data_IF_656027473075
#
_entry.id   IF_656027473075
#
_cell.length_a   1.000
_cell.length_b   1.000
_cell.length_c   1.000
_cell.angle_alpha   90.00
_cell.angle_beta   90.00
_cell.angle_gamma   90.00
#
_symmetry.space_group_name_H-M   'P 1'
#
loop_
_entity.id
_entity.type
_entity.pdbx_description
1 polymer ?
#
# COMPACT_ATOMS: atom_id res chain seq x y z
N UNK A 1 -41.44 -20.67 -16.05
CA UNK A 1 -40.85 -19.65 -16.90
C UNK A 1 -39.19 -19.06 -16.11
N UNK A 2 -38.01 -19.49 -16.64
CA UNK A 2 -36.55 -20.15 -16.60
C UNK A 2 -35.70 -18.65 -16.86
N UNK A 3 -35.28 -18.39 -15.70
CA UNK A 3 -34.33 -17.02 -16.25
C UNK A 3 -32.98 -17.92 -16.20
N UNK A 4 -32.37 -18.08 -16.65
CA UNK A 4 -31.01 -18.86 -17.30
C UNK A 4 -29.82 -17.61 -17.03
N UNK A 5 -29.53 -17.29 -16.39
CA UNK A 5 -28.33 -16.28 -16.06
C UNK A 5 -27.29 -16.56 -17.11
N UNK A 6 -26.80 -16.05 -17.62
CA UNK A 6 -25.72 -15.66 -19.12
C UNK A 6 -24.87 -14.63 -18.36
N UNK A 7 -24.05 -14.75 -17.81
CA UNK A 7 -22.99 -14.01 -17.33
C UNK A 7 -21.61 -15.26 -17.06
N UNK A 8 -21.01 -15.86 -17.94
CA UNK A 8 -19.78 -16.56 -17.94
C UNK A 8 -19.06 -16.41 -19.40
N UNK A 9 -18.63 -15.31 -19.96
CA UNK A 9 -17.76 -15.13 -21.04
C UNK A 9 -16.62 -13.86 -20.72
N UNK A 10 -15.23 -13.46 -20.50
CA UNK A 10 -14.72 -13.27 -20.94
C UNK A 10 -13.16 -12.74 -19.91
N UNK A 11 -13.23 -13.49 -18.70
CA UNK A 11 -12.25 -13.03 -17.64
C UNK A 11 -10.92 -13.52 -17.77
N UNK A 12 -11.19 -14.74 -18.38
CA UNK A 12 -10.09 -16.03 -18.77
C UNK A 12 -8.95 -15.63 -19.75
N UNK A 13 -9.48 -15.14 -20.82
CA UNK A 13 -8.74 -14.78 -21.95
C UNK A 13 -7.71 -13.72 -22.09
N UNK A 14 -7.70 -12.38 -20.90
CA UNK A 14 -6.57 -11.47 -20.84
C UNK A 14 -5.45 -12.51 -20.08
N UNK A 15 -5.71 -13.53 -18.95
CA UNK A 15 -4.47 -13.92 -18.10
C UNK A 15 -3.38 -14.35 -18.56
N UNK A 16 -3.40 -15.41 -20.07
CA UNK A 16 -2.79 -15.78 -20.81
C UNK A 16 -1.73 -14.88 -21.46
N UNK A 17 -1.64 -13.57 -21.84
CA UNK A 17 -1.05 -12.80 -22.21
C UNK A 17 -0.10 -12.36 -21.20
N UNK A 18 -0.75 -12.35 -19.66
CA UNK A 18 -0.15 -11.77 -18.81
C UNK A 18 1.07 -12.78 -18.10
N UNK A 19 0.99 -14.05 -18.48
CA UNK A 19 1.95 -14.97 -17.87
C UNK A 19 3.56 -15.36 -18.73
N UNK A 20 3.32 -14.71 -19.84
CA UNK A 20 4.47 -14.59 -20.78
C UNK A 20 5.33 -13.01 -20.94
N UNK A 21 4.21 -12.32 -20.33
CA UNK A 21 4.95 -11.25 -20.33
C UNK A 21 5.62 -11.10 -18.89
N UNK A 22 5.07 -11.72 -17.74
CA UNK A 22 5.77 -11.85 -16.36
C UNK A 22 6.97 -12.85 -16.62
N UNK A 23 7.42 -13.87 -17.06
CA UNK A 23 8.28 -14.43 -17.28
C UNK A 23 9.80 -13.34 -17.93
N UNK A 24 9.31 -12.63 -18.86
CA UNK A 24 10.14 -11.86 -19.88
C UNK A 24 10.70 -10.49 -18.76
N UNK A 25 9.56 -10.48 -18.33
CA UNK A 25 9.75 -8.92 -17.00
C UNK A 25 10.98 -9.89 -15.54
N UNK A 26 10.98 -10.78 -15.32
CA UNK A 26 11.38 -11.45 -14.21
C UNK A 26 12.64 -11.86 -14.87
N UNK A 27 13.19 -11.67 -15.98
CA UNK A 27 14.54 -11.81 -17.15
C UNK A 27 14.99 -10.97 -16.87
N UNK A 28 14.19 -9.64 -17.03
CA UNK A 28 15.30 -8.65 -17.23
C UNK A 28 16.10 -7.94 -15.78
N UNK A 29 17.02 -8.13 -15.80
CA UNK A 29 17.72 -7.84 -14.64
C UNK A 29 18.13 -6.58 -14.85
N UNK A 30 18.26 -5.79 -14.00
CA UNK A 30 18.44 -4.56 -13.90
C UNK A 30 19.69 -4.03 -14.31
N UNK A 31 19.67 -3.25 -16.10
CA UNK A 31 20.83 -3.41 -16.24
C UNK A 31 21.38 -1.87 -16.07
N UNK A 32 22.66 -2.33 -15.40
CA UNK A 32 23.77 -1.29 -14.83
C UNK A 32 23.92 -0.49 -13.59
N UNK A 33 22.74 -0.89 -12.69
CA UNK A 33 23.00 -0.67 -11.02
C UNK A 33 24.07 -1.82 -10.22
N UNK A 34 25.24 -0.88 -9.64
CA UNK A 34 26.04 -1.69 -8.81
C UNK A 34 25.34 -2.63 -7.84
N UNK A 35 26.53 -3.84 -7.67
CA UNK A 35 25.39 -4.20 -6.72
C UNK A 35 25.10 -3.95 -5.04
N UNK A 36 26.04 -2.89 -4.29
CA UNK A 36 25.63 -2.48 -3.44
C UNK A 36 24.25 -1.38 -3.61
N UNK A 37 24.22 -0.52 -4.56
CA UNK A 37 22.85 -0.28 -4.83
C UNK A 37 22.03 -0.69 -4.98
N UNK A 38 21.90 -1.63 -5.55
CA UNK A 38 20.85 -3.08 -5.83
C UNK A 38 20.28 -3.47 -4.49
N UNK A 39 21.10 -3.54 -3.35
CA UNK A 39 21.18 -4.57 -2.16
C UNK A 39 20.71 -3.18 -1.34
N UNK A 40 20.89 -1.81 -1.32
CA UNK A 40 20.55 -0.54 -0.67
C UNK A 40 18.76 -0.48 -1.00
N UNK A 41 18.23 -0.68 -2.00
CA UNK A 41 17.23 -0.30 -2.92
C UNK A 41 16.35 -1.58 -1.95
N UNK A 42 16.56 -2.84 -2.42
CA UNK A 42 16.10 -3.98 -1.91
C UNK A 42 15.43 -3.91 -0.43
N UNK A 43 16.87 -3.45 0.13
CA UNK A 43 16.08 -2.51 1.67
C UNK A 43 15.56 -1.97 1.95
N UNK A 44 15.49 -0.71 1.04
CA UNK A 44 14.72 0.34 1.07
C UNK A 44 13.12 -0.29 1.19
N UNK A 45 12.65 -0.82 -0.53
CA UNK A 45 11.80 -1.36 -0.59
C UNK A 45 10.91 -2.29 0.25
N UNK A 46 11.76 -2.98 0.76
CA UNK A 46 11.30 -4.54 1.88
C UNK A 46 10.71 -3.25 2.95
N UNK A 47 11.69 -2.50 3.70
CA UNK A 47 10.60 -1.78 4.31
C UNK A 47 9.76 -0.88 4.22
N UNK A 48 9.43 -0.52 3.02
CA UNK A 48 8.34 0.14 2.49
C UNK A 48 7.32 -0.59 2.37
N UNK A 49 7.53 -2.08 2.01
CA UNK A 49 6.62 -2.77 1.69
C UNK A 49 6.02 -3.45 3.22
N UNK A 50 6.69 -3.43 4.57
CA UNK A 50 6.42 -4.00 5.74
C UNK A 50 5.52 -2.97 6.69
N UNK A 51 6.07 -1.77 5.89
CA UNK A 51 4.53 -0.27 6.25
C UNK A 51 3.66 -0.84 5.47
N UNK A 52 3.53 -0.36 4.04
CA UNK A 52 2.25 -0.60 3.69
C UNK A 52 1.23 -1.67 3.76
N UNK A 53 2.02 -2.94 4.53
CA UNK A 53 0.96 -4.16 4.57
C UNK A 53 0.34 -3.68 6.29
N UNK A 54 1.37 -3.23 6.67
CA UNK A 54 1.03 -2.55 8.40
C UNK A 54 -0.30 -1.85 7.71
N UNK A 55 0.18 -0.78 7.25
CA UNK A 55 -0.74 0.47 7.11
C UNK A 55 -2.32 -0.24 6.87
N UNK A 56 -2.06 -1.37 5.93
CA UNK A 56 -3.53 -1.93 5.39
C UNK A 56 -4.48 -2.92 6.40
N UNK A 57 -3.33 -3.17 7.07
CA UNK A 57 -3.83 -3.72 8.54
C UNK A 57 -4.69 -2.98 9.61
N UNK A 58 -4.14 -1.54 9.80
CA UNK A 58 -4.43 -0.63 10.86
C UNK A 58 -5.54 -0.06 9.99
N UNK A 59 -5.68 -0.10 8.54
CA UNK A 59 -7.17 1.00 7.73
C UNK A 59 -8.19 -0.44 8.21
N UNK A 60 -8.18 -1.65 8.09
CA UNK A 60 -8.60 -2.74 7.83
C UNK A 60 -9.36 -3.10 10.20
N UNK A 61 -7.95 -2.16 10.64
CA UNK A 61 -8.67 -2.56 11.93
C UNK A 61 -9.58 -1.46 12.38
N UNK A 62 -9.30 -0.20 11.89
CA UNK A 62 -10.16 0.91 11.57
C UNK A 62 -11.48 0.65 11.18
N UNK A 63 -11.82 -0.31 9.95
CA UNK A 63 -12.55 -0.61 9.16
C UNK A 63 -13.43 -1.37 10.72
N UNK A 64 -13.29 -2.60 10.91
CA UNK A 64 -13.99 -3.48 11.72
C UNK A 64 -14.35 -2.68 12.81
N UNK A 65 -13.76 -1.71 13.65
CA UNK A 65 -13.89 -1.49 14.66
C UNK A 65 -14.83 0.09 14.88
N UNK A 66 -15.08 0.62 13.70
CA UNK A 66 -15.47 1.85 13.46
C UNK A 66 -16.83 2.15 13.82
N UNK A 67 -17.85 2.75 14.91
CA UNK A 67 -18.93 2.77 15.58
C UNK A 67 -19.37 4.62 15.98
N UNK A 68 -20.46 4.45 15.91
CA UNK A 68 -21.03 6.36 16.22
C UNK A 68 -21.66 6.99 15.04
N UNK A 69 -22.35 7.86 15.26
CA UNK A 69 -22.60 8.36 14.31
C UNK A 69 -21.89 8.60 12.69
N UNK A 70 -22.63 8.27 11.96
CA UNK A 70 -21.64 8.29 10.68
C UNK A 70 -20.84 7.04 10.45
N UNK A 71 -21.31 6.26 11.11
CA UNK A 71 -19.92 4.79 10.72
C UNK A 71 -19.92 4.07 9.60
N UNK A 72 -21.16 4.11 8.81
CA UNK A 72 -21.71 3.89 7.61
C UNK A 72 -20.17 4.25 6.32
N UNK A 73 -20.72 5.58 6.50
CA UNK A 73 -19.80 6.31 5.45
C UNK A 73 -18.39 6.18 5.87
N UNK A 74 -17.38 6.19 7.56
CA UNK A 74 -16.59 6.12 7.85
C UNK A 74 -16.17 4.40 7.26
N UNK A 75 -17.01 3.50 7.43
CA UNK A 75 -16.59 1.92 7.55
C UNK A 75 -16.35 1.96 5.74
N UNK A 76 -17.25 2.69 5.02
CA UNK A 76 -17.20 2.17 3.48
C UNK A 76 -15.43 3.40 2.72
N UNK A 77 -15.23 4.26 3.79
CA UNK A 77 -13.99 4.84 3.94
C UNK A 77 -12.70 4.58 3.97
N UNK A 78 -12.65 3.81 5.14
CA UNK A 78 -11.69 3.23 5.64
C UNK A 78 -11.33 1.42 4.60
N UNK A 79 -12.05 1.03 4.18
CA UNK A 79 -12.24 0.46 3.25
C UNK A 79 -11.95 0.46 1.97
N UNK A 80 -12.37 1.76 1.65
CA UNK A 80 -11.35 2.07 0.20
C UNK A 80 -9.72 2.41 0.60
N UNK A 81 -9.20 2.92 1.53
CA UNK A 81 -8.35 2.89 2.66
C UNK A 81 -7.67 2.05 2.44
N UNK A 82 -7.97 0.85 3.02
CA UNK A 82 -7.37 -0.44 3.24
C UNK A 82 -7.07 -1.01 1.68
N UNK A 83 -7.75 -0.86 0.51
CA UNK A 83 -7.94 -1.54 -0.79
C UNK A 83 -6.88 -0.58 -1.54
N UNK A 84 -6.86 0.59 -1.69
CA UNK A 84 -5.82 1.56 -2.56
C UNK A 84 -4.57 1.20 -1.38
N UNK A 85 -4.64 1.37 -0.40
CA UNK A 85 -3.02 0.86 0.04
C UNK A 85 -2.24 -0.80 0.03
N UNK A 86 -3.01 -1.90 -0.16
CA UNK A 86 -3.08 -3.27 -0.84
C UNK A 86 -2.55 -3.13 -2.40
N UNK A 87 -2.99 -2.42 -3.25
CA UNK A 87 -2.61 -2.00 -4.88
C UNK A 87 -0.82 -1.16 -4.66
N UNK A 88 -0.60 -0.22 -3.40
CA UNK A 88 0.89 0.21 -3.24
C UNK A 88 1.90 -0.59 -2.81
N UNK A 89 1.43 -1.89 -2.01
CA UNK A 89 1.71 -2.80 -1.58
C UNK A 89 2.19 -3.55 -2.49
N UNK A 90 1.90 -4.21 -3.38
CA UNK A 90 1.65 -4.77 -4.67
C UNK A 90 2.75 -3.91 -5.44
N UNK A 91 2.76 -2.82 -5.89
CA UNK A 91 3.77 -2.04 -6.44
C UNK A 91 4.69 -2.46 -5.97
N UNK A 92 4.84 -1.75 -5.15
CA UNK A 92 6.54 -2.08 -4.04
C UNK A 92 6.62 -3.44 -4.12
N UNK A 93 5.65 -4.45 -4.07
CA UNK A 93 6.59 -5.81 -4.19
C UNK A 93 6.91 -6.16 -5.46
N UNK A 94 6.76 -5.93 -6.88
CA UNK A 94 6.49 -6.30 -8.28
C UNK A 94 7.99 -5.45 -8.52
N UNK A 95 7.80 -3.82 -7.77
CA UNK A 95 9.64 -3.16 -8.14
C UNK A 95 10.49 -4.33 -7.37
N UNK A 96 10.09 -4.46 -6.46
CA UNK A 96 11.43 -5.02 -5.25
C UNK A 96 11.71 -6.60 -5.66
N UNK A 97 10.66 -7.01 -6.55
CA UNK A 97 11.29 -8.65 -7.43
C UNK A 97 11.90 -8.09 -8.85
N UNK A 98 11.55 -7.12 -8.90
CA UNK A 98 12.49 -6.41 -10.72
C UNK A 98 13.12 -6.03 -10.42
N UNK A 99 14.14 -5.79 -9.43
CA UNK A 99 15.19 -5.49 -8.49
C UNK A 99 16.26 -6.57 -8.30
N UNK A 100 15.38 -7.92 -8.47
CA UNK A 100 16.24 -9.27 -8.21
C UNK A 100 16.22 -9.67 -6.63
N UNK A 101 15.13 -8.69 -5.46
CA UNK A 101 14.56 -8.83 -4.61
C UNK A 101 14.11 -10.07 -4.13
N UNK A 102 13.88 -10.07 -3.21
CA UNK A 102 12.67 -11.33 -2.36
C UNK A 102 11.58 -9.73 -1.66
N UNK A 103 10.40 -10.35 -2.15
CA UNK A 103 9.53 -9.52 -1.44
C UNK A 103 8.81 -9.86 -0.38
N UNK A 104 9.37 -9.42 1.37
CA UNK A 104 9.40 -10.30 2.32
C UNK A 104 7.64 -9.66 3.31
N UNK A 105 6.42 -9.88 2.44
CA UNK A 105 5.47 -9.66 2.98
C UNK A 105 4.72 -10.79 4.02
N UNK A 106 5.35 -11.49 4.85
CA UNK A 106 4.98 -12.78 5.84
C UNK A 106 4.68 -11.54 7.17
N UNK A 107 3.09 -12.01 7.88
CA UNK A 107 3.07 -11.25 9.64
C UNK A 107 4.76 -11.12 10.48
N UNK A 108 5.51 -12.45 10.17
CA UNK A 108 6.65 -12.08 10.98
C UNK A 108 7.47 -11.10 10.63
N UNK A 109 7.51 -11.19 8.76
CA UNK A 109 8.59 -10.29 8.66
C UNK A 109 7.81 -8.75 8.69
N UNK A 110 7.04 -8.29 8.32
CA UNK A 110 6.10 -6.79 8.59
C UNK A 110 6.11 -6.95 9.97
N UNK A 111 6.27 -7.34 10.97
CA UNK A 111 6.12 -7.11 12.47
C UNK A 111 7.92 -7.06 12.89
N UNK A 112 8.59 -7.21 12.16
CA UNK A 112 9.93 -6.61 12.55
C UNK A 112 10.29 -5.74 11.36
N UNK A 113 9.73 -5.24 10.54
CA UNK A 113 10.61 -4.22 9.75
C UNK A 113 9.46 -3.01 9.42
N UNK A 114 8.32 -3.30 9.46
CA UNK A 114 6.95 -1.99 9.98
C UNK A 114 7.66 -0.69 10.99
N UNK A 115 8.01 0.26 10.31
CA UNK A 115 8.33 1.65 11.52
C UNK A 115 7.31 2.58 11.39
N UNK A 116 5.72 1.97 11.39
CA UNK A 116 4.78 2.93 11.88
C UNK A 116 4.65 2.35 13.11
N UNK A 117 4.43 3.33 13.87
CA UNK A 117 3.46 3.35 15.06
C UNK A 117 2.44 2.29 15.39
N UNK A 118 2.08 1.48 16.35
CA UNK A 118 1.30 0.55 16.55
C UNK A 118 -0.03 1.29 16.32
N UNK A 119 -1.11 0.62 16.37
CA UNK A 119 -2.28 1.19 16.47
C UNK A 119 -3.09 0.71 17.67
N UNK A 120 -3.53 1.92 18.44
CA UNK A 120 -4.16 1.70 19.85
C UNK A 120 -5.41 0.85 19.32
N UNK A 121 -5.76 -0.06 20.06
CA UNK A 121 -6.63 -1.36 19.91
C UNK A 121 -8.23 -0.31 20.53
N UNK A 122 -7.89 0.03 21.73
CA UNK A 122 -9.01 0.82 22.40
C UNK A 122 -9.62 1.59 22.39
N UNK A 123 -9.95 2.02 20.67
CA UNK A 123 -10.00 3.29 20.37
C UNK A 123 -11.65 3.34 20.04
N UNK A 124 -12.05 4.00 21.25
CA UNK A 124 -13.80 4.57 21.58
C UNK A 124 -14.44 4.88 20.62
N UNK A 125 -14.45 5.58 19.49
CA UNK A 125 -15.27 5.94 18.46
C UNK A 125 -14.83 6.67 17.04
N UNK A 126 -15.85 6.94 16.23
CA UNK A 126 -15.72 7.02 14.71
C UNK A 126 -13.94 8.11 14.87
N UNK A 127 -14.16 9.20 15.10
CA UNK A 127 -13.79 10.48 15.13
C UNK A 127 -12.21 10.05 15.50
N UNK A 128 -11.85 9.98 16.94
CA UNK A 128 -10.56 8.96 17.07
C UNK A 128 -9.87 8.16 16.33
N UNK A 129 -10.90 7.25 15.81
CA UNK A 129 -10.72 5.69 14.48
C UNK A 129 -9.79 6.82 13.43
N UNK A 130 -10.43 7.86 12.72
CA UNK A 130 -10.20 8.39 11.53
C UNK A 130 -8.59 9.59 12.16
N UNK A 131 -8.47 9.84 13.52
CA UNK A 131 -7.52 10.85 13.85
C UNK A 131 -6.41 9.97 13.63
N UNK A 132 -6.39 8.73 14.69
CA UNK A 132 -5.30 7.44 14.68
C UNK A 132 -4.67 7.14 12.90
N UNK A 133 -6.33 6.65 12.16
CA UNK A 133 -5.55 6.73 10.40
C UNK A 133 -5.05 7.48 10.28
N UNK A 134 -5.55 9.08 10.15
CA UNK A 134 -5.12 9.95 9.57
C UNK A 134 -2.96 10.17 10.22
N UNK A 135 -3.29 10.15 11.29
CA UNK A 135 -1.67 10.17 11.41
C UNK A 135 -0.80 8.98 11.18
N UNK A 136 -1.65 7.87 11.05
CA UNK A 136 -0.71 6.58 9.95
C UNK A 136 -0.27 7.17 9.11
N UNK A 137 -1.35 7.18 8.05
CA UNK A 137 -1.25 7.89 6.49
C UNK A 137 -0.09 8.74 6.42
N UNK A 138 -0.36 9.91 7.40
CA UNK A 138 0.71 10.72 7.55
C UNK A 138 2.33 10.55 7.88
N UNK A 139 2.57 9.53 8.45
CA UNK A 139 3.67 8.99 8.65
C UNK A 139 4.05 8.34 7.56
N UNK A 140 3.32 7.19 6.67
CA UNK A 140 4.02 6.09 5.88
C UNK A 140 4.09 7.75 4.72
N UNK A 141 3.33 8.71 4.18
CA UNK A 141 3.26 9.42 2.99
C UNK A 141 5.02 10.12 3.31
N UNK A 142 5.21 10.41 4.65
CA UNK A 142 6.62 10.91 5.26
C UNK A 142 7.42 9.86 5.00
N UNK A 143 7.37 8.62 5.00
CA UNK A 143 8.49 7.86 4.87
C UNK A 143 8.66 7.27 2.57
N UNK A 144 7.17 7.59 2.70
CA UNK A 144 7.16 7.28 0.95
C UNK A 144 7.64 8.06 0.28
N UNK A 145 8.17 9.88 0.36
CA UNK A 145 8.88 10.84 0.54
C UNK A 145 10.50 10.41 0.45
N UNK A 146 10.72 10.34 1.78
CA UNK A 146 12.02 10.11 2.12
C UNK A 146 12.26 8.43 1.05
N UNK A 147 12.14 8.28 0.81
CA UNK A 147 12.59 6.57 0.21
C UNK A 147 12.05 7.66 -1.09
N UNK A 148 11.25 7.97 -1.86
CA UNK A 148 12.09 8.63 -3.39
C UNK A 148 13.32 9.42 -3.39
N UNK A 149 13.42 9.99 -1.89
CA UNK A 149 14.77 11.12 -1.94
C UNK A 149 15.74 10.06 -1.89
N UNK A 150 15.89 8.77 -1.44
CA UNK A 150 17.03 7.73 -1.31
C UNK A 150 17.16 6.84 -2.81
N UNK A 151 16.20 6.72 -3.74
CA UNK A 151 16.39 6.57 -4.71
C UNK A 151 16.81 6.74 -5.27
N UNK A 152 16.49 8.53 -5.74
CA UNK A 152 17.07 9.29 -6.58
C UNK A 152 18.83 9.21 -6.18
N UNK A 153 19.68 9.28 -4.91
CA UNK A 153 20.66 9.24 -4.78
C UNK A 153 21.11 8.05 -5.05
N UNK A 154 20.50 6.82 -5.01
CA UNK A 154 20.95 5.64 -5.45
C UNK A 154 20.87 5.49 -7.18
N UNK A 155 20.59 6.94 -7.72
CA UNK A 155 20.19 6.45 -9.13
C UNK A 155 19.89 5.77 -9.56
N UNK A 156 17.91 5.25 -8.99
CA UNK A 156 16.91 4.70 -9.61
C UNK A 156 15.55 5.66 -9.63
N UNK A 157 15.80 6.14 -10.72
CA UNK A 157 14.49 7.13 -11.33
C UNK A 157 12.89 6.41 -11.13
N UNK A 158 12.87 5.34 -11.34
CA UNK A 158 11.56 4.28 -11.83
C UNK A 158 11.02 4.42 -9.96
N UNK A 159 12.00 3.72 -9.11
CA UNK A 159 11.69 3.27 -7.60
C UNK A 159 11.05 4.93 -6.84
N UNK A 160 12.44 6.09 -7.51
CA UNK A 160 11.54 7.43 -7.23
C UNK A 160 10.44 7.81 -7.43
N UNK A 161 10.27 7.44 -9.16
CA UNK A 161 8.80 7.80 -9.42
C UNK A 161 7.58 6.70 -8.72
N UNK A 162 7.98 5.76 -8.65
CA UNK A 162 6.91 4.78 -7.90
C UNK A 162 6.91 5.57 -6.19
N UNK A 163 7.50 6.08 -5.47
CA UNK A 163 7.26 6.50 -4.28
C UNK A 163 6.85 7.93 -4.41
N UNK A 164 7.33 8.73 -5.70
CA UNK A 164 6.21 9.94 -5.55
C UNK A 164 4.84 10.17 -5.73
N UNK A 165 4.66 8.56 -6.75
CA UNK A 165 3.12 8.22 -6.99
C UNK A 165 2.27 8.10 -5.45
N UNK A 166 3.02 6.90 -4.83
CA UNK A 166 2.63 6.59 -3.77
C UNK A 166 1.97 7.72 -2.76
N UNK A 167 3.43 8.81 -2.29
CA UNK A 167 2.91 9.86 -1.85
C UNK A 167 1.99 10.54 -1.79
N UNK A 168 1.81 10.58 -3.55
CA UNK A 168 0.79 11.30 -3.76
C UNK A 168 -0.99 10.91 -3.86
N UNK A 169 -0.82 9.72 -4.00
CA UNK A 169 -2.19 8.75 -3.78
C UNK A 169 -2.45 8.79 -2.15
N UNK A 170 -0.85 8.86 -1.15
CA UNK A 170 -1.68 8.97 0.51
C UNK A 170 -2.24 10.10 0.89
N UNK A 171 -1.63 11.05 -0.25
CA UNK A 171 -1.94 12.33 0.53
C UNK A 171 -3.56 13.14 0.46
N UNK A 172 -4.13 12.64 -0.54
CA UNK A 172 -5.86 12.18 -1.28
C UNK A 172 -6.52 11.81 -0.37
N UNK A 173 -5.64 10.22 0.18
CA UNK A 173 -6.34 9.46 1.20
C UNK A 173 -6.59 10.00 2.56
N UNK A 174 -5.44 11.17 3.15
CA UNK A 174 -5.67 11.90 4.37
C UNK A 174 -6.23 12.77 4.13
N UNK A 175 -6.84 13.13 3.15
CA UNK A 175 -7.74 14.83 2.66
C UNK A 175 -9.12 13.77 2.79
N UNK A 176 -9.34 12.77 2.71
CA UNK A 176 -10.69 12.30 2.53
C UNK A 176 -10.97 12.01 4.39
N UNK A 177 -9.97 11.06 4.73
CA UNK A 177 -10.19 11.02 6.06
C UNK A 177 -10.40 12.10 7.12
N UNK A 178 -9.42 13.57 6.84
CA UNK A 178 -8.94 14.24 7.48
C UNK A 178 -10.82 15.09 7.39
N UNK A 179 -11.46 15.25 6.65
CA UNK A 179 -12.38 15.90 5.68
C UNK A 179 -14.03 15.24 6.35
N UNK A 180 -13.67 13.98 6.27
CA UNK A 180 -14.96 13.14 7.23
C UNK A 180 -14.98 13.01 8.86
N UNK A 181 -14.07 13.77 9.43
CA UNK A 181 -13.83 14.51 10.87
C UNK A 181 -15.01 15.36 11.13
N UNK A 182 -14.81 16.68 10.17
CA UNK A 182 -16.02 17.82 10.04
C UNK A 182 -17.77 17.62 10.00
N UNK A 183 -17.65 16.60 9.41
CA UNK A 183 -18.97 15.88 8.96
C UNK A 183 -19.77 15.59 10.57
N UNK A 184 -18.50 15.07 11.52
CA UNK A 184 -19.43 14.50 12.81
C UNK A 184 -19.14 15.49 13.84
N UNK A 185 -19.14 16.89 13.77
CA UNK A 185 -19.18 17.63 14.60
C UNK A 185 -20.10 18.70 14.80
#
# INVERSE_FOLDING_TARGET
MSFKSTITGNFFSSTKLLLSDWSDLMSQKPRGLPQEQQAKLIGLLNRRLADAIDLQLQSRQAYWNVKGPHFMALRELFDKVAQGVEEYADLIAVRLVQLGGVAEGTVHAVARRSSLDEYRLAIANGKSQSEALSTTLINFARHARYASEQATELKDDETAALFREIARGIDKWIWFVETSQQLGS
#
